data_IF_842233937739
#
_entry.id   IF_842233937739
#
_cell.length_a   1.000
_cell.length_b   1.000
_cell.length_c   1.000
_cell.angle_alpha   90.00
_cell.angle_beta   90.00
_cell.angle_gamma   90.00
#
_symmetry.space_group_name_H-M   'P 1'
#
loop_
_entity.id
_entity.type
_entity.pdbx_description
1 polymer ?
#
# COMPACT_ATOMS: atom_id res chain seq x y z
N UNK A 1 4.51 -7.67 14.94
CA UNK A 1 3.06 -6.19 14.45
C UNK A 1 2.89 -7.38 13.64
N UNK A 2 1.34 -7.47 13.27
CA UNK A 2 0.45 -8.12 12.65
C UNK A 2 0.48 -7.14 11.26
N UNK A 3 0.50 -8.12 10.34
CA UNK A 3 0.13 -7.53 8.99
C UNK A 3 -1.24 -6.67 8.74
N UNK A 4 -1.84 -5.86 8.15
CA UNK A 4 -2.63 -5.55 7.75
C UNK A 4 -3.32 -6.02 6.15
N UNK A 5 -4.21 -7.02 6.12
CA UNK A 5 -4.75 -6.79 4.76
C UNK A 5 -5.88 -5.94 4.30
N UNK A 6 -5.92 -4.90 3.35
CA UNK A 6 -6.99 -4.34 2.65
C UNK A 6 -6.67 -5.11 1.04
N UNK A 7 -8.61 -5.27 0.76
CA UNK A 7 -9.14 -5.80 -0.50
C UNK A 7 -9.02 -4.17 -0.97
N UNK A 8 -8.08 -5.06 -2.26
CA UNK A 8 -8.42 -3.63 -3.30
C UNK A 8 -9.53 -3.65 -4.69
N UNK A 9 -9.52 -5.01 -4.72
CA UNK A 9 -10.44 -5.52 -5.74
C UNK A 9 -10.86 -6.91 -5.79
N UNK A 10 -11.75 -7.50 -6.43
CA UNK A 10 -12.22 -8.72 -6.26
C UNK A 10 -10.54 -9.83 -6.40
N UNK A 11 -9.79 -9.46 -7.11
CA UNK A 11 -8.57 -10.15 -7.43
C UNK A 11 -7.26 -9.90 -6.41
N UNK A 12 -7.13 -8.52 -5.56
CA UNK A 12 -5.76 -8.07 -5.08
C UNK A 12 -5.89 -7.32 -3.84
N UNK A 13 -4.68 -7.68 -3.68
CA UNK A 13 -4.95 -6.96 -1.74
C UNK A 13 -3.58 -5.89 -1.54
N UNK A 14 -3.33 -5.34 -0.88
CA UNK A 14 -2.02 -5.03 -0.23
C UNK A 14 -2.00 -5.03 1.06
N UNK A 15 -0.43 -5.35 1.64
CA UNK A 15 -0.60 -5.91 3.17
C UNK A 15 0.18 -4.53 3.73
N UNK A 16 0.16 -4.19 4.97
CA UNK A 16 0.96 -2.95 5.13
C UNK A 16 1.93 -3.62 6.63
N UNK A 17 3.28 -3.49 7.07
CA UNK A 17 3.87 -3.71 8.19
C UNK A 17 4.72 -3.03 7.89
N UNK A 18 4.06 -2.38 9.94
CA UNK A 18 5.06 -1.27 10.46
C UNK A 18 6.09 -2.03 10.71
N UNK A 19 7.67 -1.39 10.58
CA UNK A 19 8.34 -1.34 12.09
C UNK A 19 8.28 -1.55 13.31
N UNK A 20 7.16 -1.14 13.81
CA UNK A 20 6.29 -0.90 15.20
C UNK A 20 7.77 0.12 16.41
N UNK A 21 8.07 1.13 15.03
CA UNK A 21 9.40 2.13 15.65
C UNK A 21 8.65 3.54 14.85
N UNK A 22 8.17 4.27 15.76
CA UNK A 22 7.76 6.07 14.59
C UNK A 22 8.86 6.63 13.93
N UNK A 23 10.35 5.93 14.20
CA UNK A 23 11.38 6.44 13.39
C UNK A 23 11.68 6.07 12.25
N UNK A 24 11.16 4.67 11.71
CA UNK A 24 11.04 3.39 11.03
C UNK A 24 10.47 3.44 10.34
N UNK A 25 10.99 2.67 8.88
CA UNK A 25 9.96 2.36 7.85
C UNK A 25 9.05 1.84 8.17
N UNK A 26 7.73 1.76 6.81
CA UNK A 26 6.88 0.82 6.88
C UNK A 26 7.09 0.40 5.09
N UNK A 27 6.64 -1.17 5.72
CA UNK A 27 6.83 -1.83 4.14
C UNK A 27 5.10 -1.74 3.34
N UNK A 28 4.61 -1.68 2.29
CA UNK A 28 3.40 -2.11 2.05
C UNK A 28 4.07 -3.05 0.81
N UNK A 29 3.13 -4.17 0.71
CA UNK A 29 3.08 -5.15 -0.42
C UNK A 29 1.92 -5.04 -1.16
N UNK A 30 1.69 -5.02 -3.01
CA UNK A 30 0.76 -4.77 -3.37
C UNK A 30 0.87 -6.33 -4.35
N UNK A 31 -0.46 -7.16 -4.04
CA UNK A 31 -0.29 -8.60 -4.43
C UNK A 31 -1.94 -8.72 -5.32
N UNK A 32 -1.04 -9.67 -6.42
CA UNK A 32 -2.15 -10.20 -7.08
C UNK A 32 -1.88 -11.70 -7.72
N UNK A 33 -2.73 -13.04 -6.87
CA UNK A 33 -3.78 -13.07 -6.52
C UNK A 33 -3.51 -12.96 -5.15
N UNK A 34 -4.67 -12.79 -3.98
CA UNK A 34 -4.20 -12.82 -2.57
C UNK A 34 -2.98 -13.63 -1.92
N UNK A 35 -1.80 -13.23 -1.90
CA UNK A 35 -0.96 -14.28 -1.86
C UNK A 35 0.32 -14.34 -2.36
N UNK A 36 -0.02 -14.59 -3.28
CA UNK A 36 0.96 -15.08 -4.88
C UNK A 36 2.01 -14.38 -4.90
N UNK A 37 1.95 -13.21 -5.48
CA UNK A 37 2.83 -12.47 -5.89
C UNK A 37 2.97 -10.61 -5.59
N UNK A 38 4.04 -10.67 -5.23
CA UNK A 38 4.33 -9.29 -4.82
C UNK A 38 4.79 -8.39 -5.85
N UNK A 39 4.01 -7.53 -6.63
CA UNK A 39 4.37 -6.66 -7.98
C UNK A 39 5.19 -5.25 -7.68
N UNK A 40 4.72 -4.47 -6.17
CA UNK A 40 5.14 -3.87 -5.41
C UNK A 40 5.60 -4.10 -4.40
N UNK A 41 6.78 -3.81 -3.40
CA UNK A 41 7.02 -3.60 -2.60
C UNK A 41 7.90 -1.69 -1.92
N UNK A 42 7.12 -0.83 -1.66
CA UNK A 42 7.52 0.40 -1.30
C UNK A 42 7.76 0.44 0.08
N UNK A 43 8.68 1.17 0.42
CA UNK A 43 9.30 1.44 1.77
C UNK A 43 8.87 3.03 2.44
N UNK A 44 8.16 3.23 3.32
CA UNK A 44 7.94 5.26 3.51
C UNK A 44 8.58 5.05 4.76
N UNK A 45 8.78 6.21 5.33
CA UNK A 45 9.23 6.50 6.70
C UNK A 45 9.22 7.90 6.83
N UNK A 46 9.83 8.65 8.49
CA UNK A 46 9.38 9.99 8.23
C UNK A 46 10.33 10.39 7.80
N UNK A 47 11.24 9.69 7.47
CA UNK A 47 12.36 10.86 6.23
C UNK A 47 11.78 10.84 4.81
N UNK A 48 11.40 9.70 4.27
CA UNK A 48 10.93 9.72 3.00
C UNK A 48 8.88 9.24 3.26
N UNK A 49 8.21 10.18 3.31
CA UNK A 49 6.69 10.18 3.38
C UNK A 49 5.96 10.01 2.62
N UNK A 50 6.35 9.56 1.21
CA UNK A 50 5.70 9.57 0.00
C UNK A 50 6.66 8.57 -0.95
N UNK A 51 6.16 7.38 -1.41
CA UNK A 51 6.54 6.53 -2.07
C UNK A 51 5.53 6.48 -3.83
N UNK A 52 6.32 6.52 -4.59
CA UNK A 52 5.34 6.60 -5.76
C UNK A 52 5.65 5.71 -6.72
N UNK A 53 4.77 4.75 -7.23
CA UNK A 53 4.63 3.79 -8.41
C UNK A 53 5.44 4.44 -9.90
N UNK A 54 6.55 3.71 -10.24
CA UNK A 54 6.86 4.73 -11.47
C UNK A 54 6.31 3.80 -12.56
N UNK A 55 6.09 2.94 -13.02
CA UNK A 55 5.24 2.47 -13.86
C UNK A 55 4.92 1.15 -13.73
N UNK A 56 3.89 1.18 -14.47
CA UNK A 56 2.58 0.33 -14.50
C UNK A 56 3.35 -1.03 -14.29
N UNK A 57 2.24 -2.18 -13.44
CA UNK A 57 2.79 -3.53 -12.73
C UNK A 57 1.77 -4.27 -12.15
N UNK A 58 1.57 -5.51 -12.78
CA UNK A 58 1.00 -6.77 -12.51
C UNK A 58 0.78 -7.78 -13.28
N UNK A 59 -0.32 -8.47 -13.41
CA UNK A 59 -0.62 -9.16 -14.78
C UNK A 59 -1.75 -9.04 -15.68
N UNK A 60 -2.21 -9.71 -16.55
CA UNK A 60 -3.28 -9.25 -17.21
C UNK A 60 -4.52 -9.00 -16.47
N UNK A 61 -4.97 -9.62 -15.17
CA UNK A 61 -6.46 -9.23 -14.21
C UNK A 61 -6.18 -8.16 -13.54
N UNK A 62 -4.75 -8.01 -12.92
CA UNK A 62 -5.12 -6.72 -11.54
C UNK A 62 -3.41 -5.81 -12.58
N UNK A 63 -3.88 -4.87 -12.85
CA UNK A 63 -2.55 -4.06 -13.04
C UNK A 63 -2.82 -2.87 -11.90
N UNK A 64 -1.60 -2.15 -11.31
CA UNK A 64 -1.42 -0.98 -10.46
C UNK A 64 -0.97 -0.16 -11.64
N UNK A 65 -1.88 1.10 -11.82
CA UNK A 65 -0.96 2.20 -12.38
C UNK A 65 0.02 2.84 -12.02
N UNK A 66 0.97 3.13 -12.81
CA UNK A 66 1.64 4.61 -12.19
C UNK A 66 1.25 5.31 -11.99
N UNK A 67 2.21 5.77 -10.63
CA UNK A 67 1.48 7.37 -9.77
C UNK A 67 0.54 6.77 -8.69
N UNK A 68 0.24 5.53 -8.85
CA UNK A 68 -0.14 5.06 -7.30
C UNK A 68 0.86 5.44 -6.58
N UNK A 69 0.16 6.21 -5.24
CA UNK A 69 1.32 6.97 -4.14
C UNK A 69 0.79 5.92 -2.79
N UNK A 70 1.78 5.74 -2.08
CA UNK A 70 1.96 5.84 -0.64
C UNK A 70 2.49 6.54 0.25
N UNK A 71 2.00 7.29 1.26
CA UNK A 71 1.90 8.11 2.01
C UNK A 71 2.13 7.79 2.93
N UNK A 72 3.05 8.19 4.20
CA UNK A 72 2.79 8.38 5.45
C UNK A 72 2.61 9.59 6.27
N UNK A 73 2.14 9.33 7.03
CA UNK A 73 2.10 10.64 8.35
C UNK A 73 1.72 9.89 9.91
N UNK A 74 2.66 10.84 10.38
CA UNK A 74 2.90 10.91 11.85
C UNK A 74 1.40 11.51 12.45
N UNK A 75 1.47 10.59 13.05
CA UNK A 75 -0.24 11.48 14.12
C UNK A 75 0.80 12.01 15.73
N UNK A 76 1.60 11.72 15.66
CA UNK A 76 2.39 12.32 17.04
C UNK A 76 2.51 10.76 18.26
N UNK A 77 3.32 10.39 18.88
CA UNK A 77 3.53 9.62 19.85
C UNK A 77 4.61 8.45 18.76
N UNK A 78 3.54 7.18 19.31
CA UNK A 78 4.11 5.58 18.53
C UNK A 78 2.98 5.99 17.55
N UNK A 79 1.91 6.85 16.97
CA UNK A 79 1.20 6.29 16.25
C UNK A 79 1.74 7.09 14.49
N UNK A 80 0.98 6.33 13.67
CA UNK A 80 1.14 6.96 12.23
C UNK A 80 0.24 5.99 11.47
N UNK A 81 -0.01 7.56 10.47
CA UNK A 81 -1.05 6.66 9.48
C UNK A 81 -0.52 6.50 8.35
N UNK A 82 -0.86 5.51 7.21
CA UNK A 82 -0.21 5.56 5.77
C UNK A 82 -1.53 5.04 4.93
N UNK A 83 -1.42 5.75 3.90
CA UNK A 83 -2.57 5.69 3.15
C UNK A 83 -2.06 5.76 1.31
N UNK A 84 -3.04 4.77 1.06
CA UNK A 84 -2.46 4.34 -0.03
C UNK A 84 -3.39 5.00 -1.29
N UNK A 85 -2.97 5.85 -2.40
CA UNK A 85 -3.53 6.86 -2.98
C UNK A 85 -3.59 6.51 -4.61
N UNK A 86 -4.35 6.05 -5.48
CA UNK A 86 -4.29 6.17 -6.82
C UNK A 86 -4.72 5.35 -7.39
N UNK A 87 -4.34 4.92 -8.83
CA UNK A 87 -5.20 4.09 -9.38
C UNK A 87 -4.95 2.42 -9.58
N UNK A 88 -6.25 1.63 -9.94
CA UNK A 88 -5.73 0.11 -10.53
C UNK A 88 -6.37 -0.15 -11.61
N UNK A 89 -6.44 -1.05 -12.26
CA UNK A 89 -6.84 -1.91 -13.09
C UNK A 89 -7.43 -3.32 -13.20
N UNK A 90 -8.76 -3.27 -13.19
CA UNK A 90 -8.92 -5.06 -13.03
C UNK A 90 -9.67 -4.94 -14.24
N UNK A 91 -9.37 -6.60 -15.19
CA UNK A 91 -9.16 -6.72 -16.31
C UNK A 91 -11.73 -6.95 -16.22
N UNK A 92 -12.17 -7.10 -15.48
CA UNK A 92 -13.39 -7.64 -15.38
C UNK A 92 -14.56 -5.92 -14.82
N UNK A 93 -13.22 -5.01 -13.84
CA UNK A 93 -14.23 -3.85 -13.40
C UNK A 93 -13.82 -2.65 -13.81
N UNK A 94 -12.66 -2.79 -14.84
CA UNK A 94 -11.86 -1.76 -15.52
C UNK A 94 -11.16 -0.94 -14.52
N UNK A 95 -10.73 0.41 -14.69
CA UNK A 95 -9.75 1.10 -13.99
C UNK A 95 -10.47 1.88 -12.85
N UNK A 96 -10.09 1.94 -12.01
CA UNK A 96 -10.78 2.38 -10.02
C UNK A 96 -9.92 3.08 -9.57
N UNK A 97 -10.27 4.47 -8.93
CA UNK A 97 -9.60 4.66 -8.39
C UNK A 97 -9.87 4.31 -6.46
N UNK A 98 -8.46 3.63 -5.52
CA UNK A 98 -8.21 3.74 -4.78
C UNK A 98 -7.46 4.90 -3.25
N UNK A 99 -8.63 4.74 -2.30
CA UNK A 99 -7.86 5.30 -1.24
C UNK A 99 -7.60 4.39 -0.27
N UNK A 100 -6.77 3.90 0.46
CA UNK A 100 -7.00 2.87 1.78
C UNK A 100 -6.28 3.64 2.65
N UNK A 101 -6.57 3.59 4.25
CA UNK A 101 -6.39 4.25 5.22
C UNK A 101 -5.93 3.19 5.80
N UNK A 102 -4.55 2.62 6.60
CA UNK A 102 -3.98 1.88 7.51
C UNK A 102 -3.59 2.84 8.60
N UNK A 103 -4.69 2.68 10.27
CA UNK A 103 -3.81 3.72 11.02
C UNK A 103 -3.07 2.46 11.81
N UNK A 104 -1.93 3.11 12.23
CA UNK A 104 -1.29 2.53 13.32
C UNK A 104 -1.04 3.21 14.41
N UNK A 105 -1.16 2.69 15.51
CA UNK A 105 -1.08 2.91 16.89
C UNK A 105 -0.57 1.92 17.86
N UNK A 106 0.57 1.91 18.54
CA UNK A 106 1.32 1.09 19.17
C UNK A 106 0.37 1.47 20.41
N UNK A 107 -0.76 0.48 21.21
CA UNK A 107 -0.49 0.66 22.45
C UNK A 107 0.15 0.03 23.44
#
# INVERSE_FOLDING_TARGET
>A
MASQTTQLTANSNSTASGSGDSNQSTQIRFMSPANSTVWWLPTVSNAITNSVLPEDTGNDTVTFVKGLTVTFTALGGSAYQVTLTGQIRDKVSGTANISGLVIYSQT
#
